data_IF_436706148893
#
_entry.id   IF_436706148893
#
_cell.length_a   1.000
_cell.length_b   1.000
_cell.length_c   1.000
_cell.angle_alpha   90.00
_cell.angle_beta   90.00
_cell.angle_gamma   90.00
#
_symmetry.space_group_name_H-M   'P 1'
#
loop_
_entity.id
_entity.type
_entity.pdbx_description
1 polymer ?
#
# COMPACT_ATOMS: atom_id res chain seq x y z
N UNK A 1 -24.14 -15.14 10.41
CA UNK A 1 -23.51 -14.53 9.61
C UNK A 1 -22.22 -14.78 8.65
N UNK A 2 -21.59 -14.59 7.62
CA UNK A 2 -20.31 -15.32 7.17
C UNK A 2 -19.33 -14.80 7.91
N UNK A 3 -18.14 -15.62 8.00
CA UNK A 3 -16.72 -14.90 7.98
C UNK A 3 -16.50 -13.25 7.29
N UNK A 4 -16.19 -12.48 7.86
CA UNK A 4 -15.77 -11.69 6.83
C UNK A 4 -14.69 -11.58 6.18
N UNK A 5 -14.51 -11.17 5.36
CA UNK A 5 -13.26 -11.21 4.64
C UNK A 5 -12.22 -10.18 5.81
N UNK A 6 -10.60 -10.41 5.76
CA UNK A 6 -9.77 -9.42 6.80
C UNK A 6 -9.12 -8.81 5.43
N UNK A 7 -9.28 -7.85 5.56
CA UNK A 7 -7.94 -6.73 4.58
C UNK A 7 -7.43 -6.05 5.50
N UNK A 8 -5.73 -6.19 5.45
CA UNK A 8 -4.19 -5.19 5.47
C UNK A 8 -4.03 -3.78 5.32
N UNK A 9 -4.37 -2.41 5.77
CA UNK A 9 -3.89 -1.34 5.47
C UNK A 9 -2.58 -1.24 6.01
N UNK A 10 -1.08 -1.53 5.31
CA UNK A 10 0.32 -1.27 5.30
C UNK A 10 0.54 0.15 4.98
N UNK A 11 0.79 0.90 6.14
CA UNK A 11 1.14 2.79 6.10
C UNK A 11 0.16 3.65 6.18
N UNK A 12 -1.00 3.76 6.97
CA UNK A 12 -1.95 4.02 7.59
C UNK A 12 -1.73 5.72 8.01
N UNK A 13 -1.59 6.35 6.72
CA UNK A 13 -1.50 8.25 7.35
C UNK A 13 -3.22 8.49 6.93
N UNK A 14 -3.16 9.89 7.02
CA UNK A 14 -4.04 11.03 6.80
C UNK A 14 -4.79 10.86 5.00
N UNK A 15 -3.77 10.25 4.43
CA UNK A 15 -4.35 10.55 3.15
C UNK A 15 -4.87 8.73 2.45
N UNK A 16 -3.86 8.76 1.31
CA UNK A 16 -4.37 7.13 0.95
C UNK A 16 -4.43 5.86 2.00
N UNK A 17 -3.55 5.92 3.19
CA UNK A 17 -4.05 4.43 3.86
C UNK A 17 -5.47 4.22 4.59
N UNK A 18 -5.72 5.92 5.43
CA UNK A 18 -7.19 6.11 5.63
C UNK A 18 -8.20 5.96 4.83
N UNK A 19 -7.61 6.19 3.50
CA UNK A 19 -9.53 6.42 2.21
C UNK A 19 -9.04 4.89 2.19
N UNK A 20 -8.22 3.74 2.00
CA UNK A 20 -8.18 2.66 1.84
C UNK A 20 -8.76 2.02 3.11
N UNK A 21 -8.70 2.38 4.32
CA UNK A 21 -9.24 1.77 5.22
C UNK A 21 -10.80 1.82 5.24
N UNK A 22 -11.15 3.20 4.76
CA UNK A 22 -12.47 3.30 5.50
C UNK A 22 -13.03 2.69 3.58
N UNK A 23 -12.51 2.35 2.09
CA UNK A 23 -13.23 2.04 1.64
C UNK A 23 -13.45 0.25 1.73
N UNK A 24 -12.35 0.08 2.15
CA UNK A 24 -12.58 -1.60 2.47
C UNK A 24 -13.78 -1.73 3.56
N UNK A 25 -13.84 -0.61 4.80
CA UNK A 25 -14.91 -1.16 5.73
C UNK A 25 -16.22 -1.25 5.29
N UNK A 26 -16.04 -0.16 4.16
CA UNK A 26 -17.85 -0.13 3.36
C UNK A 26 -17.70 -1.01 3.06
N UNK A 27 -17.06 -2.01 2.04
CA UNK A 27 -17.75 -2.90 1.33
C UNK A 27 -17.68 -4.16 2.69
N UNK A 28 -17.20 -4.10 4.18
CA UNK A 28 -17.52 -4.87 4.80
C UNK A 28 -16.80 -5.79 5.15
N UNK A 29 -15.73 -5.42 4.46
CA UNK A 29 -14.14 -6.32 5.54
C UNK A 29 -13.98 -5.52 6.56
N UNK A 30 -13.34 -7.36 7.45
CA UNK A 30 -12.97 -6.68 8.49
C UNK A 30 -11.88 -6.25 8.44
N UNK A 31 -11.57 -4.70 8.91
CA UNK A 31 -9.81 -3.94 8.47
C UNK A 31 -8.96 -3.61 9.79
N UNK A 32 -7.61 -4.03 9.28
CA UNK A 32 -6.43 -4.11 10.28
C UNK A 32 -6.08 -2.75 9.38
N UNK A 33 -5.40 -2.16 9.87
CA UNK A 33 -5.11 -0.66 9.80
C UNK A 33 -3.53 -0.14 10.67
N UNK A 34 -2.40 -0.91 10.06
CA UNK A 34 -1.01 -0.44 10.45
C UNK A 34 -0.41 0.64 9.75
N UNK A 35 0.53 0.95 11.10
CA UNK A 35 1.25 2.48 11.08
C UNK A 35 2.53 2.26 12.13
N UNK A 36 3.44 2.64 11.92
CA UNK A 36 4.93 2.92 12.75
C UNK A 36 3.76 3.45 13.47
N UNK A 37 3.43 4.57 13.97
CA UNK A 37 3.03 5.50 15.36
C UNK A 37 1.57 5.36 14.69
N UNK A 38 0.81 4.59 15.60
CA UNK A 38 -0.72 4.37 15.29
C UNK A 38 -1.99 5.89 15.62
N UNK A 39 -1.17 6.93 15.94
CA UNK A 39 -2.22 8.25 16.27
C UNK A 39 -3.55 7.84 15.17
N UNK A 40 -3.34 8.19 13.60
CA UNK A 40 -4.30 8.10 12.63
C UNK A 40 -4.79 6.80 12.31
N UNK A 41 -4.24 5.85 12.44
CA UNK A 41 -5.15 4.42 12.54
C UNK A 41 -6.07 4.08 13.93
N UNK A 42 -5.66 4.67 14.78
CA UNK A 42 -6.50 4.18 16.27
C UNK A 42 -7.52 5.31 16.62
N UNK A 43 -7.11 6.47 15.63
CA UNK A 43 -8.54 7.38 15.71
C UNK A 43 -9.79 7.10 14.58
N UNK A 44 -9.39 6.98 13.54
CA UNK A 44 -9.58 6.20 12.24
C UNK A 44 -10.81 4.63 12.37
N UNK A 45 -9.89 4.06 13.54
CA UNK A 45 -10.53 2.59 14.03
C UNK A 45 -11.62 2.74 15.02
N UNK A 46 -11.50 3.46 15.78
CA UNK A 46 -12.38 4.05 16.20
C UNK A 46 -14.24 4.27 15.57
N UNK A 47 -14.20 4.84 14.18
CA UNK A 47 -15.07 5.44 13.36
C UNK A 47 -15.76 4.59 12.66
N UNK A 48 -15.06 3.22 12.25
CA UNK A 48 -15.26 1.87 11.23
C UNK A 48 -15.69 0.96 12.11
N UNK A 49 -16.25 0.56 11.65
CA UNK A 49 -16.99 -0.80 11.91
C UNK A 49 -16.01 -1.98 11.60
N UNK A 50 -16.04 -2.69 12.62
CA UNK A 50 -15.03 -4.13 12.67
C UNK A 50 -13.56 -3.81 11.95
N UNK A 51 -13.35 -2.69 12.90
CA UNK A 51 -11.56 -2.33 12.11
C UNK A 51 -10.91 -1.94 13.33
N UNK A 52 -9.44 -2.66 13.28
CA UNK A 52 -8.51 -2.47 14.29
C UNK A 52 -7.36 -1.49 13.64
N UNK A 53 -7.02 -1.01 15.09
CA UNK A 53 -5.65 -0.56 14.77
C UNK A 53 -3.73 -1.02 15.42
N UNK A 54 -3.12 -1.54 14.65
CA UNK A 54 -2.44 -2.24 14.92
C UNK A 54 -0.73 -1.01 15.19
N UNK A 55 0.64 -0.93 16.00
CA UNK A 55 1.78 -0.90 15.74
C UNK A 55 2.17 -1.90 14.69
N UNK A 56 3.26 -1.22 14.00
CA UNK A 56 3.97 -2.40 13.35
C UNK A 56 4.71 -1.17 12.44
N UNK A 57 5.84 -1.43 12.64
CA UNK A 57 7.08 -0.96 11.78
C UNK A 57 7.71 -2.44 10.58
N UNK A 58 7.38 -1.35 9.47
CA UNK A 58 7.46 -2.29 8.68
C UNK A 58 9.37 -3.14 8.02
N UNK A 59 10.04 -2.42 8.76
CA UNK A 59 11.16 -2.65 8.44
C UNK A 59 11.81 -3.85 9.48
N UNK A 60 11.15 -3.93 10.50
CA UNK A 60 11.66 -4.80 11.61
C UNK A 60 10.82 -6.57 11.03
N UNK A 61 11.46 -7.52 10.81
CA UNK A 61 11.00 -8.80 10.79
C UNK A 61 10.39 -9.02 12.13
N UNK A 62 10.42 -9.01 13.55
CA UNK A 62 10.33 -9.11 14.45
C UNK A 62 8.81 -8.44 14.20
N UNK A 63 8.71 -7.51 14.37
CA UNK A 63 7.50 -6.12 14.69
C UNK A 63 6.30 -6.88 13.23
N UNK A 64 6.90 -6.94 12.27
CA UNK A 64 6.23 -7.86 11.47
C UNK A 64 5.33 -8.62 11.49
N UNK A 65 6.22 -9.60 11.79
CA UNK A 65 5.50 -10.88 12.34
C UNK A 65 4.78 -11.41 14.23
N UNK A 66 5.24 -9.99 14.79
CA UNK A 66 3.77 -10.42 15.64
C UNK A 66 2.69 -9.59 15.84
N UNK A 67 3.16 -8.55 14.64
CA UNK A 67 1.43 -7.95 14.56
C UNK A 67 0.66 -8.78 13.69
N UNK A 68 1.35 -9.49 12.49
CA UNK A 68 0.44 -10.86 11.58
C UNK A 68 -0.57 -11.89 12.74
N UNK A 69 0.42 -12.48 13.47
CA UNK A 69 0.14 -13.55 14.27
C UNK A 69 -0.90 -12.57 15.51
N UNK A 70 -0.99 -11.48 15.67
CA UNK A 70 -2.24 -10.88 16.72
C UNK A 70 -2.94 -10.47 15.51
N UNK A 71 -3.00 -9.98 14.15
CA UNK A 71 -4.35 -9.72 13.57
C UNK A 71 -4.78 -11.23 13.43
N UNK A 72 -4.57 -12.48 12.58
CA UNK A 72 -4.56 -13.46 12.84
C UNK A 72 -5.74 -14.23 13.85
N UNK A 73 -5.00 -13.65 15.08
CA UNK A 73 -5.93 -14.43 16.37
C UNK A 73 -6.92 -13.42 16.47
N UNK A 74 -7.11 -12.40 16.31
CA UNK A 74 -8.02 -10.82 16.58
C UNK A 74 -9.34 -11.28 15.68
N UNK A 75 -8.51 -11.43 14.11
CA UNK A 75 -9.84 -11.24 13.26
C UNK A 75 -9.67 -12.49 12.28
N UNK A 76 -8.84 -13.07 11.95
CA UNK A 76 -8.66 -14.11 10.94
C UNK A 76 -7.84 -14.01 10.12
N UNK A 77 -7.74 -15.19 9.36
CA UNK A 77 -6.98 -15.01 8.11
C UNK A 77 -6.87 -13.85 7.28
N UNK A 78 -5.63 -13.54 6.41
CA UNK A 78 -6.18 -12.25 5.69
C UNK A 78 -6.31 -12.49 4.18
N UNK A 79 -6.91 -12.03 3.96
CA UNK A 79 -7.74 -11.92 2.34
C UNK A 79 -7.04 -11.13 1.54
N UNK A 80 -6.57 -10.16 2.03
CA UNK A 80 -6.53 -8.74 1.32
C UNK A 80 -5.34 -8.03 2.10
N UNK A 81 -4.33 -7.81 1.33
CA UNK A 81 -2.98 -7.03 1.91
C UNK A 81 -2.83 -5.58 0.68
N UNK A 82 -3.19 -4.67 1.12
CA UNK A 82 -2.84 -3.42 0.69
C UNK A 82 -1.37 -2.34 1.10
N UNK A 83 -0.83 -2.76 0.46
CA UNK A 83 0.94 -2.28 0.67
C UNK A 83 0.88 -0.35 0.31
N UNK A 84 0.54 0.33 0.68
CA UNK A 84 0.64 1.63 0.93
C UNK A 84 2.05 1.89 1.79
N UNK A 85 2.62 1.49 2.48
CA UNK A 85 3.73 2.22 3.28
C UNK A 85 5.18 2.44 2.29
N UNK A 86 5.30 3.82 2.61
CA UNK A 86 6.24 4.44 1.53
C UNK A 86 7.33 5.17 2.61
N UNK A 87 8.41 5.34 1.91
CA UNK A 87 9.88 6.43 2.48
C UNK A 87 9.54 7.73 0.95
N UNK A 88 9.48 9.04 1.96
CA UNK A 88 9.33 9.99 0.70
C UNK A 88 10.75 10.79 0.98
N UNK A 89 12.20 10.39 1.01
CA UNK A 89 13.30 10.36 1.09
C UNK A 89 13.45 11.10 -0.60
N UNK A 90 14.10 12.76 -0.11
CA UNK A 90 14.25 13.35 -2.18
C UNK A 90 15.23 14.17 -1.42
N UNK A 91 16.30 13.61 -2.79
CA UNK A 91 17.45 14.74 -2.66
C UNK A 91 18.18 13.80 -4.25
N UNK A 92 19.30 14.55 -4.53
CA UNK A 92 20.01 14.33 -5.47
C UNK A 92 21.14 13.27 -5.18
N UNK A 93 22.20 12.55 -6.12
CA UNK A 93 23.01 11.52 -5.48
C UNK A 93 24.30 12.07 -4.90
N UNK A 94 24.49 13.44 -5.02
CA UNK A 94 25.03 14.19 -3.61
C UNK A 94 24.92 14.08 -2.37
N UNK A 95 23.05 14.90 -2.30
CA UNK A 95 22.49 14.96 -0.88
C UNK A 95 22.08 14.02 -0.07
N UNK A 96 22.12 12.59 -1.33
CA UNK A 96 21.38 11.10 -0.48
C UNK A 96 22.25 11.01 0.67
N UNK A 97 22.29 10.48 1.78
CA UNK A 97 23.27 9.80 2.21
C UNK A 97 23.03 8.51 2.05
N UNK A 98 24.06 6.94 2.26
CA UNK A 98 23.78 5.63 2.52
C UNK A 98 23.14 5.17 3.20
N UNK A 99 22.85 5.80 4.49
CA UNK A 99 21.50 5.70 5.68
C UNK A 99 20.15 6.01 4.94
N UNK A 100 20.10 6.97 4.83
CA UNK A 100 18.73 7.27 4.14
C UNK A 100 18.09 6.43 2.30
N UNK A 101 19.44 6.20 1.77
CA UNK A 101 18.82 5.15 0.90
C UNK A 101 18.72 3.71 0.96
N UNK A 102 19.31 2.81 2.02
CA UNK A 102 19.05 1.76 2.84
C UNK A 102 17.74 2.08 3.45
N UNK A 103 17.32 3.17 3.94
CA UNK A 103 15.67 2.91 4.79
C UNK A 103 15.05 3.15 3.71
N UNK A 104 15.11 3.81 2.32
CA UNK A 104 14.00 3.45 1.67
C UNK A 104 13.74 2.49 0.87
N UNK A 105 14.87 1.74 0.83
CA UNK A 105 14.24 0.20 -0.02
C UNK A 105 14.23 -0.76 1.42
N UNK A 106 14.13 -0.19 2.94
CA UNK A 106 14.01 -1.20 3.68
C UNK A 106 12.21 -0.58 3.62
N UNK A 107 11.87 0.53 3.63
CA UNK A 107 10.61 0.81 4.04
C UNK A 107 9.89 0.27 2.56
N UNK A 108 10.05 0.26 1.21
CA UNK A 108 9.10 0.48 0.01
C UNK A 108 9.38 -1.21 -0.11
N UNK A 109 10.86 -1.89 -0.47
CA UNK A 109 11.16 -2.94 -0.81
C UNK A 109 10.63 -4.29 0.56
N UNK A 110 11.77 -4.10 1.42
CA UNK A 110 11.80 -5.34 2.49
C UNK A 110 10.48 -5.36 2.55
N UNK A 111 10.22 -4.51 3.40
CA UNK A 111 8.50 -4.34 4.27
C UNK A 111 7.86 -4.76 3.52
N UNK A 112 7.62 -5.09 2.21
CA UNK A 112 6.67 -5.45 1.21
C UNK A 112 6.79 -7.02 1.43
N UNK A 113 8.20 -7.40 1.32
CA UNK A 113 8.51 -8.80 1.29
C UNK A 113 8.16 -8.96 2.76
N UNK A 114 8.55 -9.05 3.52
CA UNK A 114 8.16 -9.44 5.39
C UNK A 114 6.60 -9.50 5.23
N UNK A 115 5.85 -8.53 4.91
CA UNK A 115 4.29 -8.23 5.07
C UNK A 115 3.90 -9.32 4.29
N UNK A 116 4.14 -9.55 2.72
CA UNK A 116 3.65 -10.56 1.98
C UNK A 116 3.72 -11.71 2.45
N UNK A 117 4.86 -12.06 3.18
CA UNK A 117 5.30 -13.32 3.42
C UNK A 117 4.41 -14.17 4.80
N UNK A 118 3.87 -12.73 5.60
CA UNK A 118 2.99 -12.83 6.46
C UNK A 118 1.76 -13.86 6.10
N UNK A 119 1.03 -13.27 4.80
CA UNK A 119 -0.46 -13.66 4.23
C UNK A 119 -0.19 -14.49 3.57
N UNK A 120 0.50 -14.43 2.38
CA UNK A 120 0.88 -15.82 1.53
C UNK A 120 0.37 -16.98 1.57
N UNK A 121 0.61 -17.69 2.74
CA UNK A 121 0.09 -19.03 3.70
C UNK A 121 -1.07 -19.36 3.41
N UNK A 122 -1.53 -18.24 4.23
CA UNK A 122 -3.20 -18.67 4.17
C UNK A 122 -3.78 -18.35 3.05
N UNK A 123 -3.66 -17.55 2.21
CA UNK A 123 -4.09 -17.12 0.48
C UNK A 123 -3.85 -18.30 -0.08
N UNK A 124 -2.80 -19.10 0.33
CA UNK A 124 -2.22 -20.26 -1.07
C UNK A 124 -3.49 -21.28 -0.46
N UNK A 125 -3.61 -21.23 1.50
CA UNK A 125 -4.76 -22.21 1.74
C UNK A 125 -6.61 -22.40 1.31
N UNK A 126 -6.51 -20.95 1.01
CA UNK A 126 -8.00 -20.35 0.62
C UNK A 126 -8.13 -20.63 -0.77
N UNK A 127 -6.79 -20.77 -1.16
CA UNK A 127 -6.90 -20.22 -2.45
C UNK A 127 -7.78 -19.66 -3.21
N UNK A 128 -7.60 -18.48 -2.51
CA UNK A 128 -8.21 -16.87 -2.49
C UNK A 128 -7.38 -15.91 -1.96
N UNK A 129 -6.78 -14.58 -2.73
CA UNK A 129 -6.33 -13.54 -1.74
C UNK A 129 -6.14 -12.55 -2.61
N UNK A 130 -5.87 -11.04 -2.55
CA UNK A 130 -5.30 -9.68 -2.78
C UNK A 130 -4.34 -9.39 -2.33
N UNK A 131 -2.98 -9.13 -2.98
CA UNK A 131 -2.01 -8.42 -2.41
C UNK A 131 -1.53 -7.36 -3.37
N UNK A 132 -2.12 -5.84 -3.72
CA UNK A 132 -2.48 -4.38 -3.92
C UNK A 132 -1.13 -4.09 -3.55
N UNK A 133 -0.30 -3.09 -4.56
CA UNK A 133 0.93 -2.51 -4.26
C UNK A 133 0.93 -1.08 -4.84
N UNK A 134 1.24 -0.04 -3.73
CA UNK A 134 0.79 1.57 -4.02
C UNK A 134 2.34 1.91 -4.72
N UNK A 135 2.38 1.68 -5.91
CA UNK A 135 3.54 2.84 -6.67
C UNK A 135 3.72 3.82 -6.68
N UNK A 136 4.54 4.33 -7.72
CA UNK A 136 4.41 5.99 -7.67
C UNK A 136 5.10 5.70 -9.10
N UNK A 137 5.01 7.28 -9.64
CA UNK A 137 6.14 7.65 -11.14
C UNK A 137 7.03 7.06 -10.68
N UNK A 138 7.95 7.18 -9.90
CA UNK A 138 9.24 6.75 -9.42
C UNK A 138 9.48 5.12 -9.39
N UNK A 139 8.38 4.20 -9.72
CA UNK A 139 8.61 2.70 -10.15
C UNK A 139 9.06 2.23 -11.36
N UNK A 140 8.79 3.49 -12.44
CA UNK A 140 9.17 3.45 -14.07
C UNK A 140 10.43 4.25 -13.88
N UNK A 141 10.61 5.51 -13.23
CA UNK A 141 11.66 6.45 -14.30
C UNK A 141 12.24 7.27 -12.99
N UNK A 142 13.25 7.43 -12.66
CA UNK A 142 14.16 8.40 -12.51
C UNK A 142 13.89 9.66 -12.02
N UNK A 143 13.87 10.66 -10.99
CA UNK A 143 13.86 11.87 -11.27
C UNK A 143 15.16 12.43 -10.67
N UNK A 144 16.22 13.65 -10.81
CA UNK A 144 16.81 13.90 -10.52
C UNK A 144 17.09 14.03 -8.88
N UNK A 145 16.36 14.38 -8.34
CA UNK A 145 15.67 14.71 -6.70
C UNK A 145 14.95 13.52 -6.60
N UNK A 146 15.25 12.10 -6.72
CA UNK A 146 14.80 10.89 -6.52
C UNK A 146 15.51 9.54 -5.95
N UNK A 147 17.08 10.17 -6.09
CA UNK A 147 17.97 9.42 -5.87
C UNK A 147 18.12 8.24 -4.87
N UNK A 148 17.21 8.13 -3.51
CA UNK A 148 17.21 7.58 -2.58
C UNK A 148 15.79 6.22 -3.22
N UNK A 149 14.54 7.57 -3.38
CA UNK A 149 12.91 6.92 -3.55
C UNK A 149 13.39 6.17 -4.76
N UNK A 150 13.64 6.53 -6.21
CA UNK A 150 13.32 6.12 -7.33
C UNK A 150 13.80 4.14 -7.42
N UNK A 151 14.80 4.50 -7.02
CA UNK A 151 15.37 3.18 -7.18
C UNK A 151 14.53 1.98 -5.96
N UNK A 152 14.30 2.32 -4.61
CA UNK A 152 13.73 1.96 -3.94
C UNK A 152 12.38 1.29 -4.49
N UNK A 153 11.68 2.38 -5.30
CA UNK A 153 10.24 2.11 -5.74
C UNK A 153 10.53 1.40 -7.01
N UNK A 154 11.31 1.31 -8.06
CA UNK A 154 11.63 0.45 -9.04
C UNK A 154 11.78 -0.89 -8.08
N UNK A 155 12.41 -1.18 -7.32
CA UNK A 155 12.52 -2.76 -6.59
C UNK A 155 11.53 -2.83 -5.94
N UNK A 156 10.77 -2.21 -5.43
CA UNK A 156 9.23 -2.64 -5.21
C UNK A 156 8.10 -3.04 -6.31
N UNK A 157 8.14 -2.88 -7.33
CA UNK A 157 7.83 -3.10 -8.67
C UNK A 157 8.46 -4.32 -8.98
N UNK A 158 9.57 -4.27 -9.51
CA UNK A 158 10.32 -5.20 -9.17
C UNK A 158 9.63 -7.09 -8.45
N UNK A 159 9.70 -6.70 -7.14
CA UNK A 159 9.23 -7.80 -6.47
C UNK A 159 7.67 -8.14 -6.78
N UNK A 160 7.19 -6.99 -7.00
CA UNK A 160 5.52 -7.08 -7.08
C UNK A 160 5.08 -7.95 -8.31
N UNK A 161 5.99 -7.38 -9.50
CA UNK A 161 6.20 -8.52 -10.98
C UNK A 161 6.20 -9.86 -10.38
N UNK A 162 7.43 -10.17 -9.50
CA UNK A 162 8.01 -11.58 -9.40
C UNK A 162 7.17 -12.26 -8.58
N UNK A 163 6.39 -11.87 -7.49
CA UNK A 163 5.04 -12.24 -6.91
C UNK A 163 4.12 -12.48 -7.77
N UNK A 164 3.64 -11.51 -8.68
CA UNK A 164 2.59 -12.04 -9.56
C UNK A 164 2.57 -13.39 -10.22
N UNK A 165 3.99 -13.41 -10.84
CA UNK A 165 4.21 -14.14 -11.60
C UNK A 165 3.96 -16.09 -11.00
N UNK A 166 4.88 -15.80 -9.69
CA UNK A 166 4.51 -16.89 -8.59
C UNK A 166 3.61 -17.31 -8.60
N UNK A 167 1.99 -16.60 -8.01
CA UNK A 167 1.09 -16.49 -7.23
C UNK A 167 -0.09 -16.40 -8.26
N UNK A 168 0.00 -15.74 -9.02
CA UNK A 168 -0.82 -15.74 -9.94
C UNK A 168 -1.63 -17.06 -10.50
N UNK A 169 -1.30 -18.35 -11.12
CA UNK A 169 -1.17 -19.49 -11.35
C UNK A 169 -1.87 -20.29 -9.39
N UNK A 170 -1.60 -19.75 -8.88
CA UNK A 170 -2.19 -20.23 -7.40
C UNK A 170 -3.76 -19.27 -7.00
N UNK A 171 -4.21 -18.45 -7.70
CA UNK A 171 -4.99 -17.71 -7.49
C UNK A 171 -5.36 -16.83 -6.46
N UNK A 172 -3.93 -15.86 -6.62
CA UNK A 172 -3.79 -14.83 -5.54
C UNK A 172 -3.58 -13.76 -6.19
N UNK A 173 -4.31 -12.93 -6.67
CA UNK A 173 -4.24 -11.98 -7.72
C UNK A 173 -2.95 -10.24 -6.88
N UNK A 174 -2.16 -10.45 -7.34
CA UNK A 174 -1.84 -9.64 -7.17
C UNK A 174 -1.46 -8.15 -8.47
N UNK A 175 -1.29 -7.06 -7.72
CA UNK A 175 -1.86 -5.95 -8.62
C UNK A 175 -0.27 -4.46 -8.05
N UNK A 176 0.32 -3.94 -8.97
CA UNK A 176 0.57 -2.83 -8.81
C UNK A 176 -0.19 -1.36 -9.20
N UNK A 177 -0.39 -0.33 -8.48
CA UNK A 177 -1.14 0.72 -8.69
C UNK A 177 -0.02 1.92 -9.02
N UNK A 178 -0.06 2.54 -9.64
CA UNK A 178 1.30 3.09 -10.15
C UNK A 178 0.31 4.84 -9.54
N UNK A 179 1.00 5.63 -9.16
CA UNK A 179 -0.03 6.41 -8.70
C UNK A 179 1.01 7.65 -9.43
N UNK A 180 0.69 8.67 -10.90
CA UNK A 180 1.56 9.23 -11.47
C UNK A 180 0.62 10.63 -11.80
N UNK A 181 1.46 11.01 -10.09
CA UNK A 181 0.50 12.89 -10.01
C UNK A 181 0.85 12.79 -8.42
N UNK A 182 0.44 14.00 -7.77
CA UNK A 182 0.32 14.54 -6.59
C UNK A 182 -0.68 14.13 -5.90
N UNK A 183 -0.47 13.18 -4.60
CA UNK A 183 -1.65 13.31 -3.83
C UNK A 183 -1.79 13.94 -2.56
N UNK A 184 -3.30 14.35 -2.65
CA UNK A 184 -3.82 15.32 -2.21
C UNK A 184 -3.96 14.87 -0.41
N UNK A 185 -3.26 15.87 0.00
CA UNK A 185 -2.62 15.51 1.22
C UNK A 185 -2.64 17.19 1.92
N UNK A 186 -2.31 17.52 3.12
CA UNK A 186 -2.60 18.39 3.72
C UNK A 186 -0.49 19.02 3.64
N UNK A 187 0.08 18.24 3.53
CA UNK A 187 1.32 18.54 3.50
C UNK A 187 1.76 18.95 1.76
N UNK A 188 0.94 17.98 1.03
CA UNK A 188 1.34 18.56 -1.05
C UNK A 188 0.88 19.82 -0.91
N UNK A 189 -0.54 19.86 -0.58
CA UNK A 189 -1.28 21.18 -0.18
C UNK A 189 -0.70 22.25 0.11
N UNK A 190 -0.40 21.90 1.20
CA UNK A 190 0.80 23.48 1.91
C UNK A 190 2.07 23.65 0.97
N UNK A 191 2.71 22.75 0.32
CA UNK A 191 3.90 22.96 -0.82
C UNK A 191 3.74 23.50 -2.03
N UNK A 192 1.79 23.28 -2.90
CA UNK A 192 1.55 23.19 -4.05
C UNK A 192 0.57 24.27 -3.62
N UNK A 193 0.48 25.68 -2.89
CA UNK A 193 -0.66 26.06 -2.67
C UNK A 193 -1.58 26.78 -3.83
N UNK A 194 -0.48 26.75 -5.09
CA UNK A 194 -1.04 28.03 -6.24
C UNK A 194 -1.90 26.78 -6.92
N UNK A 195 -1.82 25.20 -6.95
CA UNK A 195 -2.32 24.53 -7.62
C UNK A 195 -3.69 24.21 -7.47
N UNK A 196 -4.29 23.78 -8.45
CA UNK A 196 -6.03 23.81 -8.73
C UNK A 196 -6.04 22.60 -7.70
N UNK A 197 -7.75 21.95 -7.34
CA UNK A 197 -8.04 20.93 -6.91
C UNK A 197 -7.72 19.79 -7.78
N UNK A 198 -8.39 20.12 -9.01
CA UNK A 198 -7.71 19.12 -10.26
C UNK A 198 -6.65 18.64 -10.74
N UNK A 199 -5.81 19.33 -10.02
CA UNK A 199 -4.29 18.84 -10.04
C UNK A 199 -3.83 17.58 -9.46
N UNK A 200 -4.46 17.29 -7.99
CA UNK A 200 -4.25 16.41 -7.42
C UNK A 200 -5.09 15.07 -7.35
N UNK A 201 -4.14 13.69 -7.10
CA UNK A 201 -5.06 12.84 -6.94
C UNK A 201 -5.74 12.66 -5.60
N UNK A 202 -6.89 12.50 -6.24
CA UNK A 202 -7.74 12.23 -4.46
C UNK A 202 -7.59 11.16 -3.57
N UNK A 203 -7.15 10.27 -2.84
CA UNK A 203 -7.11 9.77 -1.95
C UNK A 203 -8.49 8.65 -2.09
N UNK A 204 -9.33 8.66 -1.96
CA UNK A 204 -10.69 8.64 -2.26
C UNK A 204 -10.70 7.54 -3.26
N UNK A 205 -10.89 8.59 -4.52
CA UNK A 205 -10.51 8.02 -5.82
C UNK A 205 -9.97 6.55 -6.10
N UNK A 206 -8.12 6.50 -5.54
CA UNK A 206 -7.47 6.02 -5.61
C UNK A 206 -8.01 4.93 -4.48
N UNK A 207 -8.35 4.59 -3.74
CA UNK A 207 -9.14 3.86 -3.04
C UNK A 207 -10.16 2.46 -3.50
N UNK A 208 -11.06 3.30 -4.14
CA UNK A 208 -11.66 2.79 -5.37
C UNK A 208 -11.23 2.11 -6.37
N UNK A 209 -10.22 2.75 -7.04
CA UNK A 209 -9.55 2.07 -8.19
C UNK A 209 -9.22 0.85 -7.14
N UNK A 210 -8.46 0.34 -5.95
CA UNK A 210 -7.66 -0.14 -5.19
C UNK A 210 -8.66 -1.46 -4.73
N UNK A 211 -9.97 -1.08 -4.16
CA UNK A 211 -11.08 -1.97 -4.27
C UNK A 211 -11.85 -2.58 -5.52
N UNK A 212 -11.89 -1.97 -6.58
CA UNK A 212 -11.95 -2.66 -7.90
C UNK A 212 -11.18 -3.47 -8.88
N UNK A 213 -9.70 -3.33 -8.18
CA UNK A 213 -8.78 -4.35 -8.50
C UNK A 213 -9.03 -5.76 -7.86
N UNK A 214 -9.40 -5.68 -6.67
CA UNK A 214 -9.67 -6.84 -6.05
C UNK A 214 -10.73 -7.60 -6.75
N UNK A 215 -11.88 -7.04 -6.83
CA UNK A 215 -13.29 -8.07 -7.40
C UNK A 215 -13.34 -8.14 -8.90
N UNK A 216 -12.08 -8.14 -9.65
CA UNK A 216 -11.59 -8.19 -11.01
C UNK A 216 -12.17 -9.85 -11.31
N UNK A 217 -12.69 -9.92 -12.20
CA UNK A 217 -12.64 -11.21 -12.88
C UNK A 217 -11.68 -11.99 -13.26
N UNK A 218 -11.05 -13.45 -12.99
CA UNK A 218 -9.75 -13.88 -13.12
C UNK A 218 -9.48 -14.08 -14.33
N UNK A 219 -10.48 -13.78 -15.43
CA UNK A 219 -9.92 -14.14 -16.71
C UNK A 219 -9.59 -12.54 -17.27
N UNK A 220 -9.89 -11.69 -16.36
CA UNK A 220 -8.88 -10.19 -17.09
C UNK A 220 -8.35 -9.75 -15.45
N UNK A 221 -7.32 -9.83 -14.73
CA UNK A 221 -6.62 -10.05 -13.67
C UNK A 221 -5.91 -8.40 -14.39
N UNK A 222 -5.61 -7.47 -13.84
CA UNK A 222 -4.87 -6.36 -14.02
C UNK A 222 -3.32 -6.27 -13.19
N UNK A 223 -1.75 -6.31 -14.11
CA UNK A 223 -0.43 -6.61 -13.23
C UNK A 223 -0.32 -4.50 -12.64
N UNK A 224 -0.81 -3.93 -14.08
CA UNK A 224 0.13 -2.68 -13.49
C UNK A 224 -1.37 -1.75 -14.11
N UNK A 225 -1.66 -0.65 -13.08
CA UNK A 225 -2.82 0.20 -13.54
C UNK A 225 -1.97 1.57 -12.80
N UNK A 226 -2.34 2.59 -14.24
CA UNK A 226 -1.44 3.43 -13.65
C UNK A 226 -2.48 4.55 -13.37
N UNK A 227 -2.93 5.61 -12.17
CA UNK A 227 -3.69 6.51 -12.09
C UNK A 227 -3.33 7.95 -11.71
N UNK A 228 -3.12 8.77 -12.59
CA UNK A 228 -3.51 10.33 -12.59
C UNK A 228 -4.51 11.41 -13.16
N UNK A 229 -4.05 12.80 -12.28
CA UNK A 229 -5.03 13.57 -12.92
C UNK A 229 -5.55 13.97 -14.06
N UNK A 230 -6.25 14.26 -14.49
CA UNK A 230 -6.58 14.39 -16.01
C UNK A 230 -5.92 15.46 -16.72
N UNK A 231 -5.03 16.50 -15.26
CA UNK A 231 -4.17 17.48 -16.15
C UNK A 231 -3.52 17.21 -16.13
N UNK A 232 -2.56 16.00 -15.58
CA UNK A 232 -0.98 16.07 -15.77
C UNK A 232 -0.61 15.71 -16.95
N UNK A 233 0.56 16.71 -17.16
CA UNK A 233 1.04 16.69 -18.52
C UNK A 233 2.04 15.33 -18.36
N UNK A 234 1.90 15.07 -19.57
CA UNK A 234 2.74 13.52 -20.04
C UNK A 234 4.55 13.66 -20.17
#
# INVERSE_FOLDING_TARGET
MGVKKVCVVVGVGPGNGAALGRRFAKEGYAVALLARTPVTSTTLAATLPDTRAYACDVTDGTSVANTFEAIARDMGPVHTLLYNAGSGTWGTVEDVSGAAFEEAFRVNALGLLLTAKQVIPAMKAQAEGNIIVIGATSSRRGAARAAAFAPAKAAQKSLTEAMARHLWPQNIHICLVIIDGVVDLPRTRAMLQDKPDDFFVAPDDLADIAYHLTVQPRSAWTFELEARPFKEHW
#
